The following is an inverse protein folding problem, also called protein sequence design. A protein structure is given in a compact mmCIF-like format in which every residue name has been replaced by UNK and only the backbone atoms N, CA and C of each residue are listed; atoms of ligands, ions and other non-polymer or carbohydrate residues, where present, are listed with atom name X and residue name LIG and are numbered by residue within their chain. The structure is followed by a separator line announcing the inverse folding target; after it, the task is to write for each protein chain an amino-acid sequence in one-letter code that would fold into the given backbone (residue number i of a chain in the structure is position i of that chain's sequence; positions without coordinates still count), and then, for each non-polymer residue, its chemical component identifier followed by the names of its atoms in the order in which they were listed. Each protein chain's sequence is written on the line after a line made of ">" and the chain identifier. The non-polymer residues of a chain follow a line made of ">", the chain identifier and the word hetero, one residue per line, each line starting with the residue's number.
data_IF_485757716445
#
_entry.id   IF_485757716445
#
_cell.length_a   1.000
_cell.length_b   1.000
_cell.length_c   1.000
_cell.angle_alpha   90.00
_cell.angle_beta   90.00
_cell.angle_gamma   90.00
#
_symmetry.space_group_name_H-M   'P 1'
#
loop_
_entity.id
_entity.type
_entity.pdbx_description
1 polymer ?
#
# COMPACT_ATOMS: atom_id res chain seq x y z
N UNK A 1 -17.43 69.23 35.45
CA UNK A 1 -17.21 68.31 34.44
C UNK A 1 -16.02 68.35 33.60
N UNK A 2 -14.77 67.44 33.99
CA UNK A 2 -13.74 67.48 33.79
C UNK A 2 -12.65 66.13 34.05
N UNK A 3 -13.85 65.08 35.13
CA UNK A 3 -13.42 64.02 35.15
C UNK A 3 -13.41 62.62 34.77
N UNK A 4 -14.10 63.06 33.85
CA UNK A 4 -14.66 61.58 33.04
C UNK A 4 -14.28 61.07 31.39
N UNK A 5 -13.22 62.76 31.21
CA UNK A 5 -13.03 62.22 29.91
C UNK A 5 -11.66 61.94 30.04
N UNK A 6 -10.88 61.48 31.19
CA UNK A 6 -9.45 61.06 31.35
C UNK A 6 -9.74 59.30 31.50
N UNK A 7 -10.87 58.88 32.29
CA UNK A 7 -11.00 57.90 32.05
C UNK A 7 -11.08 57.12 31.08
N UNK A 8 -12.24 57.06 30.10
CA UNK A 8 -12.24 56.66 28.71
C UNK A 8 -10.87 56.51 27.85
N UNK A 9 -9.94 57.67 27.62
CA UNK A 9 -8.69 57.39 26.79
C UNK A 9 -8.11 56.58 27.41
N UNK A 10 -7.51 56.41 28.74
CA UNK A 10 -6.70 55.34 29.23
C UNK A 10 -7.31 53.71 29.11
N UNK A 11 -8.56 53.65 28.99
CA UNK A 11 -9.72 52.08 28.99
C UNK A 11 -9.28 52.29 27.02
N UNK A 12 -9.45 53.02 26.26
CA UNK A 12 -9.05 53.26 24.78
C UNK A 12 -7.63 52.33 24.08
N UNK A 13 -6.89 53.11 25.05
CA UNK A 13 -5.37 52.50 24.80
C UNK A 13 -4.80 50.76 25.47
N UNK A 14 -5.94 50.58 26.15
CA UNK A 14 -5.66 49.22 26.63
C UNK A 14 -6.16 48.02 25.64
N UNK A 15 -7.33 48.49 24.39
CA UNK A 15 -8.04 47.65 23.80
C UNK A 15 -7.15 47.21 22.89
N UNK A 16 -6.06 47.07 22.28
CA UNK A 16 -4.95 47.51 20.50
C UNK A 16 -4.25 46.52 21.09
N UNK A 17 -3.48 46.37 21.77
CA UNK A 17 -2.35 45.16 22.07
C UNK A 17 -2.84 43.84 21.94
N UNK A 18 -3.57 43.83 20.40
CA UNK A 18 -3.35 42.46 19.67
C UNK A 18 -2.37 42.11 19.56
N UNK A 19 -1.46 41.47 20.51
CA UNK A 19 0.07 41.46 19.99
C UNK A 19 -0.22 40.35 18.70
N UNK A 20 0.62 41.27 17.76
CA UNK A 20 1.00 40.47 15.98
C UNK A 20 1.45 39.39 16.47
N UNK A 21 0.67 37.70 16.81
CA UNK A 21 1.31 36.69 17.08
C UNK A 21 1.34 36.44 15.19
N UNK A 22 2.02 35.70 14.88
CA UNK A 22 2.48 34.96 13.64
C UNK A 22 2.01 34.07 13.32
N UNK A 23 0.82 34.10 12.17
CA UNK A 23 -0.07 33.29 11.50
C UNK A 23 0.71 32.02 10.62
N UNK A 24 0.65 30.84 10.96
CA UNK A 24 1.41 29.61 10.49
C UNK A 24 0.30 28.69 10.23
N UNK A 25 -0.11 27.90 8.82
CA UNK A 25 -1.26 26.89 9.27
C UNK A 25 -0.09 25.64 9.56
N UNK A 26 -0.96 24.88 10.02
CA UNK A 26 -0.42 23.46 10.46
C UNK A 26 -0.21 23.21 9.38
N UNK A 27 -0.13 23.55 7.55
CA UNK A 27 -0.18 22.81 6.61
C UNK A 27 1.60 23.23 6.23
N UNK A 28 1.75 24.67 6.61
CA UNK A 28 3.16 25.15 6.80
C UNK A 28 4.09 25.36 7.65
N UNK A 29 3.27 24.63 8.87
CA UNK A 29 4.50 24.34 10.30
C UNK A 29 5.03 23.03 9.98
N UNK A 30 6.45 23.09 9.44
CA UNK A 30 7.18 21.96 9.04
C UNK A 30 8.52 22.37 10.00
N UNK A 31 8.84 22.65 11.18
CA UNK A 31 9.95 22.81 12.22
C UNK A 31 11.04 21.76 11.39
N UNK A 32 12.17 21.82 11.22
CA UNK A 32 13.32 21.26 10.96
C UNK A 32 13.72 20.65 12.55
N UNK A 33 13.76 19.60 13.34
CA UNK A 33 14.53 18.89 13.90
C UNK A 33 15.76 19.80 14.53
N UNK A 34 15.92 20.17 15.95
CA UNK A 34 17.07 20.12 16.39
C UNK A 34 17.87 18.93 16.88
N UNK A 35 17.19 18.08 16.99
CA UNK A 35 17.84 16.90 17.59
C UNK A 35 19.29 16.23 16.87
N UNK A 36 20.15 16.03 17.04
CA UNK A 36 21.05 15.26 16.40
C UNK A 36 20.93 14.00 16.98
N UNK A 37 20.40 13.03 15.89
CA UNK A 37 20.39 11.54 16.50
C UNK A 37 21.33 10.95 15.34
N UNK A 38 22.49 9.60 15.73
CA UNK A 38 22.90 9.38 15.52
C UNK A 38 22.10 8.55 14.35
N UNK A 39 23.41 8.35 13.17
CA UNK A 39 22.61 7.64 11.94
C UNK A 39 22.52 8.27 10.52
N UNK A 40 22.72 7.72 9.21
CA UNK A 40 22.68 8.27 8.02
C UNK A 40 21.58 7.74 7.03
N UNK A 41 21.49 8.49 6.38
CA UNK A 41 20.10 7.98 5.26
C UNK A 41 20.56 6.88 4.38
N UNK A 42 19.63 5.51 4.31
CA UNK A 42 19.99 4.30 3.95
C UNK A 42 19.68 4.59 2.23
N UNK A 43 20.37 4.91 1.42
CA UNK A 43 20.21 5.35 0.16
C UNK A 43 19.57 3.92 -0.74
N UNK A 44 20.32 2.67 -0.59
CA UNK A 44 20.25 1.50 -0.79
C UNK A 44 19.52 0.45 0.20
N UNK A 45 19.24 -0.35 -0.15
CA UNK A 45 18.72 -1.32 0.63
C UNK A 45 19.54 -2.39 1.19
N UNK A 46 19.95 -3.04 2.22
CA UNK A 46 21.17 -3.92 2.88
C UNK A 46 20.89 -5.21 1.79
N UNK A 47 20.16 -5.55 1.48
CA UNK A 47 20.27 -6.86 0.60
C UNK A 47 18.69 -6.58 -0.75
N UNK A 48 19.30 -7.25 -1.86
CA UNK A 48 18.73 -7.53 -2.80
C UNK A 48 16.91 -7.25 -2.41
N UNK A 49 15.85 -6.53 -3.08
CA UNK A 49 14.60 -7.07 -2.75
C UNK A 49 14.10 -6.69 -3.60
N UNK A 50 12.76 -7.52 -3.56
CA UNK A 50 11.88 -7.59 -4.73
C UNK A 50 10.55 -7.02 -4.05
N UNK A 51 10.14 -5.52 -5.19
CA UNK A 51 8.45 -5.05 -4.87
C UNK A 51 7.58 -5.79 -5.58
N UNK A 52 7.04 -6.36 -4.48
CA UNK A 52 5.35 -6.73 -5.10
C UNK A 52 4.27 -6.22 -5.05
N UNK A 53 4.71 -4.92 -5.28
CA UNK A 53 3.69 -3.52 -5.32
C UNK A 53 3.97 -2.48 -6.08
N UNK A 54 4.67 -2.86 -7.64
CA UNK A 54 5.33 -1.63 -8.32
C UNK A 54 3.87 -1.31 -9.65
N UNK A 55 3.81 -0.75 -9.75
CA UNK A 55 2.76 0.00 -11.31
C UNK A 55 3.62 0.96 -11.87
N UNK A 56 3.64 0.03 -13.13
CA UNK A 56 4.30 0.68 -14.64
C UNK A 56 2.85 0.24 -15.89
N UNK A 57 2.13 1.32 -15.86
CA UNK A 57 1.14 1.37 -16.22
C UNK A 57 1.20 1.52 -18.32
N UNK A 58 2.07 1.97 -18.77
CA UNK A 58 2.33 2.03 -20.00
C UNK A 58 3.69 1.29 -20.25
N UNK A 59 4.09 0.12 -19.55
CA UNK A 59 4.68 -0.96 -19.98
C UNK A 59 4.84 -1.60 -21.60
N UNK A 60 3.81 -1.79 -22.10
CA UNK A 60 3.64 -2.28 -23.78
C UNK A 60 4.60 -1.40 -24.60
N UNK A 61 5.13 -0.08 -24.31
CA UNK A 61 5.39 0.97 -24.88
C UNK A 61 6.59 1.59 -24.13
N UNK A 62 6.84 1.42 -22.65
CA UNK A 62 7.63 1.97 -22.28
C UNK A 62 9.13 2.33 -22.43
N UNK A 63 9.73 2.93 -22.41
CA UNK A 63 11.40 2.97 -22.15
C UNK A 63 11.27 2.22 -20.89
N UNK A 64 11.95 1.10 -20.29
CA UNK A 64 12.42 0.69 -19.27
C UNK A 64 13.79 0.63 -18.31
N UNK A 65 14.69 1.34 -19.64
CA UNK A 65 16.13 1.47 -18.63
C UNK A 65 16.34 2.84 -17.57
N UNK A 66 15.31 4.25 -17.75
CA UNK A 66 15.36 5.03 -16.87
C UNK A 66 14.57 4.11 -14.90
N UNK A 67 13.60 3.25 -15.59
CA UNK A 67 13.24 2.38 -14.32
C UNK A 67 14.65 1.62 -13.87
N UNK A 68 15.10 0.87 -14.49
CA UNK A 68 16.04 -0.70 -14.57
C UNK A 68 17.59 0.20 -13.47
N UNK A 69 17.67 1.58 -14.31
CA UNK A 69 18.67 2.25 -13.55
C UNK A 69 18.49 2.58 -12.28
N UNK A 70 17.13 2.89 -12.06
CA UNK A 70 16.52 3.46 -10.84
C UNK A 70 16.48 2.73 -9.43
N UNK A 71 16.00 1.31 -10.09
CA UNK A 71 16.19 0.16 -9.57
C UNK A 71 17.33 -0.59 -9.16
N UNK A 72 18.47 -0.23 -9.94
CA UNK A 72 20.24 -0.10 -8.82
C UNK A 72 20.48 0.16 -8.45
N UNK A 73 20.01 1.41 -8.51
CA UNK A 73 20.37 2.51 -7.15
C UNK A 73 19.59 2.29 -5.91
N UNK A 74 18.80 1.61 -5.56
CA UNK A 74 18.01 1.23 -4.70
C UNK A 74 18.62 -0.41 -3.98
N UNK A 75 19.21 -1.10 -5.39
CA UNK A 75 19.34 -2.67 -4.84
C UNK A 75 17.65 -3.84 -4.96
N UNK A 76 17.15 -2.86 -6.25
CA UNK A 76 15.56 -3.65 -5.99
C UNK A 76 16.35 -4.45 -7.66
N UNK A 77 15.96 -6.31 -6.80
CA UNK A 77 16.62 -7.04 -8.36
C UNK A 77 15.52 -7.06 -9.19
N UNK A 78 14.27 -7.14 -8.49
CA UNK A 78 12.85 -7.26 -9.37
C UNK A 78 12.01 -6.61 -8.56
N UNK A 79 10.83 -5.96 -9.80
CA UNK A 79 9.59 -5.45 -9.58
C UNK A 79 8.30 -6.37 -10.00
N UNK A 80 7.49 -6.11 -9.35
CA UNK A 80 6.36 -7.01 -9.79
C UNK A 80 4.82 -5.87 -10.08
N UNK A 81 5.20 -5.63 -11.46
CA UNK A 81 3.93 -4.94 -11.87
C UNK A 81 2.45 -5.22 -12.06
N UNK A 82 1.92 -4.62 -10.88
CA UNK A 82 0.73 -4.68 -10.62
C UNK A 82 -0.68 -4.37 -12.23
N UNK A 83 0.13 -3.54 -12.94
CA UNK A 83 -0.55 -3.07 -13.76
C UNK A 83 -0.57 -3.50 -15.11
N UNK A 84 -0.45 -5.51 -15.17
CA UNK A 84 -0.29 -5.98 -15.97
C UNK A 84 -1.35 -5.83 -17.40
N UNK A 85 -2.55 -5.72 -16.97
CA UNK A 85 -3.29 -5.38 -17.76
C UNK A 85 -3.93 -6.96 -18.56
N UNK A 86 -4.08 -6.99 -19.18
CA UNK A 86 -5.19 -8.51 -19.85
C UNK A 86 -4.27 -8.73 -21.75
N UNK A 87 -4.64 -9.68 -22.30
CA UNK A 87 -4.63 -10.04 -23.55
C UNK A 87 -3.62 -9.33 -24.35
N UNK A 88 -3.40 -8.67 -25.60
CA UNK A 88 -2.76 -8.03 -26.16
C UNK A 88 -1.72 -7.31 -25.54
N UNK A 89 -2.34 -6.72 -24.60
CA UNK A 89 -1.59 -5.11 -23.64
C UNK A 89 -0.28 -5.96 -22.23
N UNK A 90 -0.78 -7.06 -22.37
CA UNK A 90 -0.68 -8.17 -21.52
C UNK A 90 0.84 -8.67 -22.30
N UNK A 91 0.71 -9.19 -23.51
CA UNK A 91 1.59 -10.03 -24.36
C UNK A 91 2.76 -8.85 -24.15
N UNK A 92 2.56 -8.24 -24.94
CA UNK A 92 3.50 -6.75 -25.48
C UNK A 92 4.29 -6.11 -24.69
N UNK A 93 3.80 -6.04 -22.81
CA UNK A 93 4.01 -5.80 -22.24
C UNK A 93 5.46 -6.75 -21.44
N UNK A 94 5.10 -8.12 -21.97
CA UNK A 94 5.83 -9.01 -21.22
C UNK A 94 7.19 -9.32 -22.24
N UNK A 95 6.75 -8.86 -23.59
CA UNK A 95 8.08 -8.88 -24.96
C UNK A 95 8.65 -7.69 -24.73
N UNK A 96 8.03 -6.75 -23.88
CA UNK A 96 9.35 -5.45 -24.16
C UNK A 96 9.85 -5.54 -22.99
N UNK A 97 9.73 -6.43 -21.83
CA UNK A 97 10.39 -6.71 -20.57
C UNK A 97 11.51 -7.86 -21.30
N UNK A 98 11.18 -9.29 -21.75
CA UNK A 98 12.00 -10.21 -22.45
C UNK A 98 13.36 -9.97 -23.20
N UNK A 99 12.78 -8.45 -23.84
CA UNK A 99 14.31 -7.96 -25.11
C UNK A 99 14.28 -7.40 -24.71
N UNK A 100 13.97 -6.47 -23.50
CA UNK A 100 14.95 -5.06 -22.77
C UNK A 100 15.76 -5.29 -21.48
N UNK A 101 15.01 -6.28 -20.81
CA UNK A 101 15.70 -6.44 -19.67
C UNK A 101 14.91 -7.74 -18.40
N UNK A 102 15.68 -8.44 -19.36
CA UNK A 102 14.60 -9.75 -18.82
C UNK A 102 15.36 -10.01 -17.31
N UNK A 103 14.39 -10.69 -16.19
CA UNK A 103 14.00 -11.07 -15.26
C UNK A 103 14.35 -9.76 -14.50
N UNK A 104 14.18 -8.58 -14.80
CA UNK A 104 13.87 -7.40 -13.94
C UNK A 104 12.49 -7.17 -13.30
N UNK A 105 11.73 -7.34 -14.30
CA UNK A 105 9.71 -7.41 -14.32
C UNK A 105 9.17 -8.98 -14.21
N UNK A 106 8.39 -9.10 -13.52
CA UNK A 106 7.22 -9.75 -13.30
C UNK A 106 5.78 -9.54 -13.57
N UNK A 107 5.08 -9.53 -14.19
CA UNK A 107 3.55 -9.28 -14.04
C UNK A 107 2.41 -9.76 -13.88
N UNK A 108 1.55 -8.58 -12.91
CA UNK A 108 -0.01 -9.43 -12.70
C UNK A 108 -0.61 -8.98 -13.23
N UNK A 109 -1.93 -10.12 -14.30
CA UNK A 109 -2.65 -9.62 -14.86
C UNK A 109 -3.44 -9.11 -13.72
N UNK A 110 -4.58 -8.11 -15.03
CA UNK A 110 -6.11 -8.18 -14.39
C UNK A 110 -7.42 -8.32 -14.74
N UNK A 111 -8.28 -8.26 -14.92
CA UNK A 111 -9.69 -8.73 -14.46
C UNK A 111 -10.72 -7.19 -14.18
N UNK A 112 -11.51 -6.75 -15.42
CA UNK A 112 -12.61 -6.17 -15.18
C UNK A 112 -13.76 -6.73 -14.90
N UNK A 113 -13.90 -6.01 -13.40
CA UNK A 113 -14.93 -6.82 -12.91
C UNK A 113 -16.78 -5.88 -13.55
N UNK A 114 -16.25 -4.77 -14.12
CA UNK A 114 -17.64 -4.46 -14.55
C UNK A 114 -18.98 -5.36 -14.97
N UNK A 115 -20.09 -5.02 -15.15
CA UNK A 115 -21.25 -6.45 -15.51
C UNK A 115 -20.96 -7.05 -15.22
N UNK A 116 -20.55 -7.88 -14.11
CA UNK A 116 -20.83 -9.00 -13.56
C UNK A 116 -21.77 -9.91 -12.84
N UNK A 117 -22.02 -11.39 -13.67
CA UNK A 117 -23.46 -11.50 -13.40
C UNK A 117 -24.31 -11.85 -14.82
N UNK A 118 -23.72 -11.14 -16.06
CA UNK A 118 -24.07 -11.00 -17.18
C UNK A 118 -23.67 -12.50 -17.64
N UNK A 119 -24.50 -13.16 -18.44
CA UNK A 119 -24.53 -14.04 -19.27
C UNK A 119 -23.53 -14.60 -19.65
N UNK A 120 -22.70 -15.87 -19.33
CA UNK A 120 -21.27 -16.28 -20.03
C UNK A 120 -20.25 -15.48 -19.33
N UNK A 121 -20.40 -14.33 -18.34
CA UNK A 121 -19.11 -13.28 -18.18
C UNK A 121 -18.24 -14.03 -17.38
N UNK A 122 -18.71 -15.16 -16.55
CA UNK A 122 -17.71 -15.65 -15.48
C UNK A 122 -16.71 -16.68 -15.93
N UNK A 123 -17.14 -17.41 -17.53
CA UNK A 123 -16.91 -18.20 -18.16
C UNK A 123 -15.73 -17.73 -19.11
N UNK A 124 -16.02 -16.00 -19.38
CA UNK A 124 -15.46 -15.43 -20.24
C UNK A 124 -13.94 -14.70 -19.41
N UNK A 125 -14.40 -14.58 -18.32
CA UNK A 125 -13.36 -14.18 -17.05
C UNK A 125 -12.30 -15.13 -16.96
N UNK A 126 -12.65 -16.47 -16.40
CA UNK A 126 -11.88 -17.82 -16.27
C UNK A 126 -11.05 -17.82 -17.32
N UNK A 127 -11.53 -17.86 -18.76
CA UNK A 127 -10.83 -17.89 -20.00
C UNK A 127 -9.57 -17.02 -20.10
N UNK A 128 -9.97 -16.06 -19.85
CA UNK A 128 -9.22 -14.49 -20.17
C UNK A 128 -7.96 -14.86 -19.20
N UNK A 129 -7.90 -15.01 -17.54
CA UNK A 129 -7.14 -15.45 -17.14
C UNK A 129 -6.63 -16.24 -17.22
N UNK A 130 -6.84 -17.94 -17.48
CA UNK A 130 -6.03 -18.87 -17.78
C UNK A 130 -4.90 -18.20 -19.38
N UNK A 131 -5.77 -17.62 -19.97
CA UNK A 131 -4.94 -17.31 -21.18
C UNK A 131 -3.57 -16.16 -20.67
N UNK A 132 -4.43 -15.33 -19.73
CA UNK A 132 -3.07 -14.11 -18.97
C UNK A 132 -2.17 -14.69 -18.33
N UNK A 133 -2.29 -16.34 -17.72
CA UNK A 133 -1.30 -16.50 -17.30
C UNK A 133 0.02 -17.61 -17.92
N UNK A 134 -1.27 -18.50 -18.92
CA UNK A 134 -0.63 -19.25 -20.41
C UNK A 134 0.77 -18.31 -21.04
N UNK A 135 0.23 -16.76 -21.00
CA UNK A 135 0.92 -15.86 -21.75
C UNK A 135 2.31 -15.56 -21.33
N UNK A 136 2.24 -15.68 -19.49
CA UNK A 136 3.23 -14.99 -18.65
C UNK A 136 2.78 -14.22 -17.35
N UNK A 137 1.89 -14.10 -17.55
CA UNK A 137 1.20 -13.39 -16.13
C UNK A 137 1.49 -14.21 -14.45
N UNK A 138 2.16 -13.66 -13.54
CA UNK A 138 2.92 -14.36 -12.60
C UNK A 138 1.69 -14.42 -11.36
N UNK A 139 0.35 -13.99 -11.52
CA UNK A 139 -0.84 -13.13 -10.87
C UNK A 139 -1.67 -12.55 -11.08
N UNK A 140 -2.59 -12.62 -9.97
CA UNK A 140 -3.84 -11.29 -10.09
C UNK A 140 -3.73 -9.93 -9.19
N UNK A 141 -3.88 -8.61 -9.79
CA UNK A 141 -3.63 -7.84 -9.39
C UNK A 141 -5.40 -7.48 -9.14
N UNK A 142 -6.03 -7.09 -8.18
CA UNK A 142 -7.33 -6.83 -7.44
C UNK A 142 -7.12 -5.23 -7.21
N UNK A 143 -8.05 -4.34 -7.66
CA UNK A 143 -7.70 -2.83 -7.48
C UNK A 143 -8.93 -2.79 -6.52
N UNK A 144 -9.14 -1.36 -5.90
CA UNK A 144 -9.84 -1.37 -4.77
C UNK A 144 -11.40 -1.22 -5.61
N UNK A 145 -11.91 -0.80 -6.62
CA UNK A 145 -12.75 -0.81 -7.62
C UNK A 145 -13.44 -1.72 -6.85
N UNK A 146 -13.01 -2.82 -6.81
CA UNK A 146 -13.90 -4.29 -6.50
C UNK A 146 -14.06 -3.70 -4.73
N UNK A 147 -15.66 -3.80 -4.92
CA UNK A 147 -16.15 -3.57 -3.73
C UNK A 147 -16.24 -1.94 -3.44
N UNK A 148 -15.42 -1.23 -4.06
CA UNK A 148 -16.08 0.35 -4.31
C UNK A 148 -16.83 1.28 -5.18
N UNK A 149 -16.54 0.18 -6.40
CA UNK A 149 -17.12 1.46 -7.06
C UNK A 149 -17.61 0.23 -8.57
N UNK A 150 -17.00 -0.91 -8.91
CA UNK A 150 -17.70 -1.76 -9.95
C UNK A 150 -19.24 -2.14 -9.54
N UNK A 151 -19.80 -2.37 -10.64
CA UNK A 151 -20.96 -2.77 -10.49
C UNK A 151 -21.20 -3.87 -11.53
N UNK A 152 -22.29 -4.77 -11.00
CA UNK A 152 -22.80 -5.78 -11.34
C UNK A 152 -23.76 -5.59 -12.70
N UNK A 153 -24.00 -6.28 -13.25
CA UNK A 153 -25.39 -6.66 -14.74
C UNK A 153 -26.60 -5.45 -14.37
N UNK A 154 -26.64 -5.28 -13.06
CA UNK A 154 -28.05 -4.50 -12.57
C UNK A 154 -27.83 -3.32 -12.09
N UNK A 155 -26.18 -3.20 -11.88
CA UNK A 155 -26.03 -1.63 -11.84
C UNK A 155 -25.76 -1.42 -10.20
N UNK A 156 -26.02 -2.22 -9.63
CA UNK A 156 -25.68 -2.67 -7.91
C UNK A 156 -23.64 -2.84 -7.42
N UNK A 157 -23.47 -2.38 -6.33
CA UNK A 157 -22.32 -2.37 -6.00
C UNK A 157 -21.76 -3.50 -6.05
N UNK A 158 -20.76 -4.37 -6.91
CA UNK A 158 -20.38 -5.30 -6.65
C UNK A 158 -19.61 -5.74 -5.12
N UNK A 159 -19.89 -6.68 -4.67
CA UNK A 159 -19.11 -6.68 -3.57
C UNK A 159 -18.20 -7.65 -3.61
N UNK A 160 -17.32 -7.97 -2.71
CA UNK A 160 -15.61 -8.52 -2.86
C UNK A 160 -16.14 -9.97 -2.94
N UNK A 161 -16.90 -10.71 -2.29
CA UNK A 161 -17.08 -11.92 -1.45
C UNK A 161 -18.41 -12.49 -2.54
N UNK A 162 -18.93 -11.63 -3.23
CA UNK A 162 -19.58 -11.89 -4.17
C UNK A 162 -20.16 -13.50 -4.93
N UNK A 163 -20.76 -14.87 -4.57
CA UNK A 163 -20.27 -15.82 -4.89
C UNK A 163 -19.88 -16.21 -6.90
N UNK A 164 -20.55 -15.19 -7.63
CA UNK A 164 -19.93 -15.00 -9.29
C UNK A 164 -18.99 -14.97 -9.00
N UNK A 165 -17.96 -14.58 -8.43
CA UNK A 165 -16.27 -14.53 -8.63
C UNK A 165 -15.56 -15.11 -7.95
N UNK A 166 -16.71 -16.33 -7.45
CA UNK A 166 -15.77 -17.48 -6.81
C UNK A 166 -14.98 -18.31 -7.86
N UNK A 167 -15.08 -18.36 -9.24
CA UNK A 167 -14.20 -19.04 -9.92
C UNK A 167 -13.17 -18.41 -10.56
N UNK A 168 -13.26 -17.01 -10.27
CA UNK A 168 -11.83 -16.12 -10.62
C UNK A 168 -10.91 -16.57 -9.51
N UNK A 169 -11.54 -16.83 -7.98
CA UNK A 169 -10.02 -16.75 -7.11
C UNK A 169 -9.48 -18.70 -6.57
N UNK A 170 -10.95 -19.39 -7.45
CA UNK A 170 -10.21 -21.52 -7.30
C UNK A 170 -9.67 -21.19 -8.24
N UNK A 171 -9.57 -20.43 -9.47
CA UNK A 171 -9.12 -20.58 -10.39
C UNK A 171 -7.31 -19.89 -10.58
N UNK A 172 -7.35 -19.07 -9.55
CA UNK A 172 -6.13 -18.29 -9.66
C UNK A 172 -5.36 -19.32 -8.42
N UNK A 173 -5.85 -20.41 -7.32
CA UNK A 173 -5.88 -21.16 -6.64
C UNK A 173 -5.12 -22.74 -7.68
N UNK A 174 -5.97 -22.90 -8.37
CA UNK A 174 -5.50 -24.07 -9.39
C UNK A 174 -4.42 -24.10 -10.45
N UNK A 175 -4.09 -22.79 -10.76
CA UNK A 175 -2.96 -22.23 -11.40
C UNK A 175 -1.88 -21.82 -10.19
N UNK A 176 -1.53 -21.85 -9.66
CA UNK A 176 -0.90 -21.96 -8.16
C UNK A 176 0.09 -20.10 -8.39
N UNK A 177 -0.96 -19.49 -8.48
CA UNK A 177 -0.54 -17.78 -9.07
C UNK A 177 -1.22 -17.05 -7.40
N UNK A 178 -0.65 -16.37 -7.06
CA UNK A 178 -1.33 -15.10 -5.75
C UNK A 178 -2.27 -14.50 -6.30
N UNK A 179 -3.14 -13.72 -5.49
CA UNK A 179 -4.09 -12.68 -5.55
C UNK A 179 -3.48 -11.27 -4.97
N UNK A 180 -2.97 -10.73 -5.34
CA UNK A 180 -3.10 -9.34 -4.58
C UNK A 180 -4.32 -8.71 -4.61
N UNK A 181 -4.78 -8.22 -3.57
CA UNK A 181 -5.91 -7.40 -3.72
C UNK A 181 -6.34 -6.62 -2.79
N UNK A 182 -6.32 -5.07 -3.10
CA UNK A 182 -6.54 -4.11 -2.63
C UNK A 182 -7.84 -3.27 -2.21
N UNK A 183 -8.54 -3.56 -1.30
CA UNK A 183 -9.65 -3.37 -0.14
C UNK A 183 -9.93 -2.19 0.22
N UNK A 184 -11.25 -1.03 0.47
CA UNK A 184 -11.01 -0.02 1.16
C UNK A 184 -9.86 0.80 0.75
N UNK A 185 -9.83 1.88 1.66
CA UNK A 185 -9.11 2.50 1.97
C UNK A 185 -8.93 2.92 3.82
N UNK A 186 -7.78 3.85 4.38
CA UNK A 186 -7.77 4.24 6.08
C UNK A 186 -9.18 4.02 6.38
N UNK A 187 -9.18 3.39 7.34
CA UNK A 187 -10.50 3.60 8.54
C UNK A 187 -10.83 5.16 8.37
N UNK A 188 -10.05 5.95 9.04
CA UNK A 188 -10.43 6.97 8.78
C UNK A 188 -10.71 7.74 8.08
N UNK A 189 -10.80 7.68 6.83
CA UNK A 189 -11.89 8.00 5.63
C UNK A 189 -13.01 7.86 5.70
N UNK A 190 -13.49 7.15 6.34
CA UNK A 190 -14.73 7.20 7.21
C UNK A 190 -15.56 7.61 8.24
N UNK A 191 -14.43 7.80 8.95
CA UNK A 191 -14.68 8.49 10.46
C UNK A 191 -14.86 10.34 10.24
N UNK A 192 -15.45 10.84 11.36
CA UNK A 192 -16.07 12.21 10.92
C UNK A 192 -14.80 12.79 10.44
N UNK A 193 -14.83 14.24 9.62
CA UNK A 193 -14.01 14.80 9.44
C UNK A 193 -13.25 15.95 10.29
N UNK A 194 -12.57 16.43 11.43
CA UNK A 194 -12.96 16.93 12.36
C UNK A 194 -11.85 16.89 12.84
N UNK A 195 -11.15 17.75 14.13
CA UNK A 195 -9.55 17.32 14.55
C UNK A 195 -9.20 16.70 15.57
N UNK A 196 -9.90 15.78 15.58
CA UNK A 196 -9.54 14.21 15.72
C UNK A 196 -9.62 13.19 15.15
N UNK A 197 -9.89 13.57 13.40
CA UNK A 197 -9.02 12.45 12.99
C UNK A 197 -8.16 12.50 12.41
N UNK A 198 -7.19 11.30 12.39
CA UNK A 198 -5.56 11.22 12.20
C UNK A 198 -5.65 11.32 10.71
N UNK A 199 -6.39 11.59 9.64
CA UNK A 199 -5.79 11.80 8.26
C UNK A 199 -6.74 12.91 8.42
N UNK A 200 -6.79 13.81 8.75
CA UNK A 200 -7.18 15.13 8.52
C UNK A 200 -6.52 16.07 7.27
N UNK A 201 -5.36 16.16 7.30
CA UNK A 201 -4.52 16.76 6.86
C UNK A 201 -4.63 16.21 5.30
N UNK A 202 -4.59 14.74 5.25
CA UNK A 202 -4.84 14.07 3.80
C UNK A 202 -5.99 14.18 2.79
N UNK A 203 -6.93 14.13 4.17
CA UNK A 203 -8.62 14.72 3.13
C UNK A 203 -8.67 15.88 3.16
N UNK A 204 -8.36 17.00 3.73
CA UNK A 204 -8.03 17.97 3.64
C UNK A 204 -7.48 18.43 2.00
N UNK A 205 -6.16 17.94 1.83
CA UNK A 205 -5.39 17.87 1.04
C UNK A 205 -6.00 17.49 -0.53
N UNK A 206 -6.74 16.21 -0.12
CA UNK A 206 -7.16 15.15 -1.10
C UNK A 206 -8.96 14.76 -0.77
N UNK A 207 -9.71 15.73 -0.71
CA UNK A 207 -11.46 15.63 -0.20
C UNK A 207 -12.04 14.73 -0.79
N UNK A 208 -11.62 13.95 -1.93
CA UNK A 208 -12.15 13.19 -3.05
C UNK A 208 -12.18 11.67 -2.22
N UNK A 209 -11.28 11.50 -1.52
CA UNK A 209 -10.41 10.50 -0.40
C UNK A 209 -12.02 10.45 0.77
N UNK A 210 -12.30 11.14 1.52
CA UNK A 210 -13.48 11.13 2.00
C UNK A 210 -14.53 10.09 1.77
N UNK A 211 -15.07 9.59 2.38
CA UNK A 211 -16.33 8.48 2.72
C UNK A 211 -17.29 8.71 3.33
N UNK A 212 -18.84 8.24 3.04
CA UNK A 212 -19.89 8.10 3.88
C UNK A 212 -19.84 6.96 4.70
N UNK A 213 -20.70 6.73 5.53
CA UNK A 213 -20.24 6.00 6.47
C UNK A 213 -21.40 4.85 5.83
N UNK A 214 -22.19 4.96 4.57
CA UNK A 214 -22.73 3.83 3.69
C UNK A 214 -22.36 4.03 2.16
N UNK A 215 -21.41 5.10 2.22
CA UNK A 215 -21.02 5.51 0.65
C UNK A 215 -19.60 4.77 0.46
N UNK A 216 -19.71 3.69 -0.33
CA UNK A 216 -20.51 2.86 -1.15
C UNK A 216 -20.52 1.55 -0.23
N UNK A 217 -19.89 2.02 1.06
CA UNK A 217 -20.47 0.58 2.11
C UNK A 217 -19.94 1.29 2.91
N UNK A 218 -20.08 0.46 4.09
CA UNK A 218 -19.62 0.44 5.27
C UNK A 218 -17.99 0.03 5.46
N UNK A 219 -16.98 0.74 6.27
CA UNK A 219 -15.65 -0.03 5.98
C UNK A 219 -15.51 -1.37 6.30
N UNK A 220 -16.20 -1.44 7.91
CA UNK A 220 -16.13 -3.11 8.48
C UNK A 220 -16.84 -4.26 7.26
N UNK A 221 -17.76 -3.88 6.16
CA UNK A 221 -18.44 -4.48 5.37
C UNK A 221 -17.72 -4.83 4.35
N UNK A 222 -16.94 -3.91 3.72
CA UNK A 222 -15.85 -4.05 2.78
C UNK A 222 -14.61 -5.00 3.49
N UNK A 223 -14.23 -4.52 4.21
CA UNK A 223 -12.95 -5.43 5.36
C UNK A 223 -13.39 -7.05 5.02
N UNK A 224 -14.77 -7.05 5.96
CA UNK A 224 -15.41 -8.56 5.54
C UNK A 224 -15.49 -9.20 4.77
N UNK A 225 -16.32 -8.64 3.50
CA UNK A 225 -15.89 -9.60 2.40
C UNK A 225 -14.66 -9.58 1.82
N UNK A 226 -13.59 -9.06 1.80
CA UNK A 226 -12.22 -9.32 1.75
C UNK A 226 -11.70 -10.89 2.17
N UNK A 227 -12.13 -10.44 3.53
CA UNK A 227 -11.72 -12.14 4.62
C UNK A 227 -12.38 -13.06 4.55
N UNK A 228 -13.70 -12.79 3.90
CA UNK A 228 -14.65 -14.04 3.43
C UNK A 228 -14.10 -14.75 1.94
N UNK A 229 -13.84 -14.01 1.56
CA UNK A 229 -12.88 -14.88 0.18
C UNK A 229 -11.63 -15.24 0.65
N UNK A 230 -10.71 -14.89 1.60
CA UNK A 230 -9.61 -15.98 1.87
C UNK A 230 -10.02 -16.99 2.67
N UNK A 231 -10.83 -16.86 3.56
CA UNK A 231 -11.51 -18.12 4.50
C UNK A 231 -11.94 -19.08 3.30
N UNK A 232 -12.85 -18.76 2.12
CA UNK A 232 -13.15 -19.45 1.49
C UNK A 232 -12.23 -20.15 0.38
N UNK A 233 -11.56 -19.33 -0.15
CA UNK A 233 -10.45 -20.03 -1.07
C UNK A 233 -9.42 -20.31 -0.44
N UNK A 234 -8.93 -21.27 0.46
CA UNK A 234 -7.56 -22.06 1.18
C UNK A 234 -7.17 -22.32 0.50
N UNK A 235 -6.70 -22.93 -1.13
CA UNK A 235 -5.73 -23.08 -1.53
C UNK A 235 -5.31 -21.70 -2.59
N UNK A 236 -5.74 -20.45 -2.01
CA UNK A 236 -5.08 -19.36 -3.41
C UNK A 236 -4.49 -18.54 -1.90
N UNK A 237 -2.97 -18.44 -2.25
CA UNK A 237 -2.36 -17.29 -1.54
C UNK A 237 -2.74 -15.92 -1.82
N UNK A 238 -3.37 -15.37 -1.01
CA UNK A 238 -3.70 -13.49 -1.22
C UNK A 238 -2.22 -12.59 -0.15
N UNK A 239 -2.27 -11.91 -1.48
CA UNK A 239 -1.54 -10.60 -0.68
C UNK A 239 -2.78 -9.29 -0.35
N UNK A 240 -2.64 -8.98 1.10
CA UNK A 240 -3.65 -8.42 1.28
C UNK A 240 -2.64 -6.55 1.36
N UNK A 241 -2.80 -6.07 0.43
CA UNK A 241 -2.52 -4.79 -0.01
C UNK A 241 -2.58 -4.00 1.26
N UNK A 242 -1.57 -3.43 1.38
CA UNK A 242 -1.24 -2.26 2.92
C UNK A 242 -1.55 -2.96 4.37
N UNK A 243 -1.36 -3.78 4.13
CA UNK A 243 -1.59 -4.76 5.73
C UNK A 243 -3.40 -4.65 5.82
N UNK A 244 -3.94 -4.83 4.93
CA UNK A 244 -5.58 -4.52 5.06
C UNK A 244 -6.21 -3.48 5.95
N UNK A 245 -5.32 -2.56 5.41
CA UNK A 245 -5.57 -1.20 6.33
C UNK A 245 -5.60 -1.32 7.67
N UNK A 246 -4.95 -2.25 8.44
CA UNK A 246 -4.65 -2.83 10.02
C UNK A 246 -3.39 -2.29 10.55
N UNK A 247 -2.53 -1.89 9.66
CA UNK A 247 -0.94 -1.70 10.65
C UNK A 247 -1.04 -0.83 11.58
N UNK A 248 -2.40 0.10 11.98
CA UNK A 248 -2.70 0.89 12.98
C UNK A 248 -3.31 -0.31 14.63
N UNK A 249 -3.55 -1.49 13.51
CA UNK A 249 -3.92 -2.55 14.73
C UNK A 249 -3.27 -3.71 14.40
N UNK A 250 -1.87 -3.63 15.11
CA UNK A 250 -1.71 -5.13 14.73
C UNK A 250 -1.87 -6.22 15.63
N UNK A 251 -2.15 -6.37 16.62
CA UNK A 251 -3.20 -7.10 17.58
C UNK A 251 -4.08 -7.80 16.93
N UNK A 252 -5.03 -7.09 16.36
CA UNK A 252 -6.21 -7.59 15.52
C UNK A 252 -5.70 -8.06 14.15
N UNK A 253 -4.73 -7.33 13.28
CA UNK A 253 -4.34 -8.17 12.12
C UNK A 253 -3.61 -9.46 12.34
N UNK A 254 -2.91 -9.73 13.21
CA UNK A 254 -2.43 -10.60 14.25
C UNK A 254 -3.16 -11.78 14.07
N UNK A 255 -4.55 -11.51 14.79
CA UNK A 255 -5.43 -13.06 14.56
C UNK A 255 -5.84 -12.98 13.72
N UNK A 256 -6.22 -11.67 12.34
CA UNK A 256 -6.94 -12.21 11.23
C UNK A 256 -5.30 -13.19 10.57
N UNK A 257 -4.14 -13.23 10.98
CA UNK A 257 -3.16 -13.93 10.05
C UNK A 257 -3.37 -15.45 10.88
N UNK A 258 -3.40 -15.54 11.80
CA UNK A 258 -3.43 -16.80 12.69
C UNK A 258 -4.72 -17.61 11.95
N UNK A 259 -5.38 -17.04 11.58
CA UNK A 259 -7.12 -17.39 11.34
C UNK A 259 -6.97 -17.51 9.92
N UNK A 260 -6.12 -17.12 9.38
CA UNK A 260 -5.74 -17.31 7.75
C UNK A 260 -4.87 -17.44 7.25
N UNK A 261 -4.46 -18.95 6.99
CA UNK A 261 -2.84 -19.07 6.80
C UNK A 261 -2.50 -18.63 5.15
N UNK A 262 -3.21 -18.67 4.38
CA UNK A 262 -3.17 -18.47 2.75
C UNK A 262 -3.40 -16.80 2.59
N UNK A 263 -3.35 -15.97 4.01
CA UNK A 263 -3.22 -14.26 3.74
C UNK A 263 -1.72 -14.28 4.28
N UNK A 264 -1.10 -13.32 3.35
CA UNK A 264 0.17 -12.66 3.05
C UNK A 264 -0.05 -11.12 3.13
N UNK A 265 0.47 -10.11 3.69
CA UNK A 265 0.50 -8.51 3.63
C UNK A 265 1.52 -7.86 3.31
N UNK A 266 1.43 -7.00 2.27
CA UNK A 266 2.39 -6.41 1.61
C UNK A 266 2.10 -4.74 2.65
N UNK A 267 3.56 -4.50 2.71
CA UNK A 267 3.49 -2.95 3.25
C UNK A 267 3.46 -1.81 2.81
N UNK A 268 3.00 -1.99 1.82
CA UNK A 268 3.28 -0.60 0.93
C UNK A 268 2.08 0.16 0.97
N UNK A 269 2.55 1.82 0.87
CA UNK A 269 1.52 2.87 1.26
C UNK A 269 1.77 2.78 3.33
N UNK A 270 1.64 1.74 3.58
CA UNK A 270 1.78 2.15 5.39
C UNK A 270 3.01 1.85 6.17
N UNK A 271 4.00 2.51 5.85
CA UNK A 271 5.46 2.15 6.23
C UNK A 271 5.52 3.37 7.53
N UNK A 272 4.64 4.15 7.69
CA UNK A 272 4.39 5.29 8.47
C UNK A 272 3.63 5.10 9.80
N UNK A 273 2.97 4.08 9.24
CA UNK A 273 2.26 3.61 10.98
C UNK A 273 3.36 2.35 11.45
N UNK A 274 4.35 2.20 10.83
CA UNK A 274 5.18 1.08 11.06
C UNK A 274 6.04 1.52 12.21
N UNK A 275 6.74 2.79 11.33
CA UNK A 275 7.62 3.58 12.04
C UNK A 275 7.55 4.48 13.44
N UNK A 276 6.19 4.80 13.26
CA UNK A 276 5.40 4.99 14.87
C UNK A 276 5.34 4.47 15.96
N UNK A 277 5.71 3.12 15.64
CA UNK A 277 5.47 2.17 17.15
C UNK A 277 6.26 0.97 16.45
N UNK A 278 7.58 1.35 16.59
CA UNK A 278 8.70 0.41 16.49
C UNK A 278 9.25 -0.99 16.85
N UNK A 279 8.69 -1.08 18.32
CA UNK A 279 9.03 -1.80 19.06
C UNK A 279 7.87 -3.10 18.77
N UNK A 280 6.30 -2.52 18.86
CA UNK A 280 5.42 -3.40 18.21
C UNK A 280 5.67 -4.21 17.14
N UNK A 281 5.98 -3.32 16.27
CA UNK A 281 6.27 -3.49 15.01
C UNK A 281 7.08 -4.66 14.52
N UNK A 282 8.25 -4.47 15.58
CA UNK A 282 9.66 -4.78 15.74
C UNK A 282 8.70 -6.69 16.29
N UNK A 283 8.18 -6.51 16.79
CA UNK A 283 7.80 -7.64 17.85
C UNK A 283 6.27 -8.46 16.59
N UNK A 284 5.90 -8.00 16.13
CA UNK A 284 5.11 -8.50 15.09
C UNK A 284 5.42 -8.92 13.49
N UNK A 285 6.61 -7.82 13.42
CA UNK A 285 7.84 -8.73 11.92
C UNK A 285 8.25 -9.79 12.47
N UNK A 286 8.67 -9.89 13.63
CA UNK A 286 9.57 -11.30 14.11
C UNK A 286 8.52 -12.59 14.16
N UNK A 287 7.52 -12.10 14.78
CA UNK A 287 6.12 -13.08 14.62
C UNK A 287 5.66 -14.02 13.48
N UNK A 288 5.76 -12.71 12.62
CA UNK A 288 4.95 -13.32 11.29
C UNK A 288 5.90 -13.01 10.02
N UNK A 289 6.56 -12.70 10.29
CA UNK A 289 8.10 -13.16 9.42
C UNK A 289 8.14 -13.59 7.52
N UNK A 290 7.28 -14.95 7.98
CA UNK A 290 7.14 -15.74 6.78
C UNK A 290 5.95 -14.95 5.65
N UNK A 291 5.29 -14.38 6.47
CA UNK A 291 4.32 -13.79 5.45
C UNK A 291 3.70 -12.19 4.74
N UNK A 292 4.90 -11.33 5.10
CA UNK A 292 5.38 -9.95 4.87
C UNK A 292 5.96 -9.67 3.85
N UNK A 293 5.60 -9.22 3.37
CA UNK A 293 6.13 -9.38 2.00
C UNK A 293 6.33 -7.48 2.06
N UNK A 294 7.93 -7.04 1.54
CA UNK A 294 8.38 -5.84 0.67
C UNK A 294 7.62 -5.41 -0.43
N UNK A 295 6.53 -4.02 -0.10
CA UNK A 295 5.82 -3.56 -1.31
C UNK A 295 5.99 -1.92 -1.16
N UNK A 296 5.90 -0.91 -2.47
CA UNK A 296 5.78 0.19 -1.71
C UNK A 296 5.04 0.87 -2.94
N UNK A 297 4.62 0.69 -3.57
CA UNK A 297 2.61 1.00 -3.83
C UNK A 297 2.87 1.80 -5.27
N UNK A 298 3.47 3.00 -4.74
CA UNK A 298 3.94 4.20 -5.40
C UNK A 298 5.04 3.87 -5.90
N UNK A 299 6.04 3.99 -7.19
CA UNK A 299 6.88 4.37 -7.68
C UNK A 299 7.34 5.97 -7.38
N UNK A 300 8.21 6.07 -6.42
CA UNK A 300 8.85 6.92 -6.40
C UNK A 300 10.46 6.87 -5.83
N UNK A 301 11.34 6.68 -6.93
CA UNK A 301 12.45 5.87 -6.26
C UNK A 301 13.25 6.72 -4.97
N UNK A 302 12.99 8.38 -4.97
CA UNK A 302 13.72 9.18 -3.76
C UNK A 302 12.95 8.65 -2.18
N UNK A 303 11.82 7.89 -2.41
CA UNK A 303 10.66 7.32 -1.14
C UNK A 303 11.44 6.36 -0.56
N UNK A 304 11.64 5.88 -1.50
CA UNK A 304 12.13 4.13 -0.79
C UNK A 304 13.39 4.11 0.28
N UNK A 305 14.27 4.89 0.59
CA UNK A 305 15.32 5.17 1.39
C UNK A 305 14.22 5.18 3.01
N UNK A 306 13.32 5.81 2.70
CA UNK A 306 12.33 5.97 4.10
C UNK A 306 12.05 4.68 4.68
N UNK A 307 12.05 3.86 3.98
CA UNK A 307 11.77 1.99 4.13
C UNK A 307 12.55 1.40 4.45
N UNK A 308 13.85 1.46 3.81
CA UNK A 308 15.02 1.06 4.47
C UNK A 308 15.24 1.45 5.66
N UNK A 309 15.39 2.79 6.09
CA UNK A 309 15.66 3.28 7.22
C UNK A 309 14.54 2.69 8.12
N UNK A 310 13.33 2.58 7.79
CA UNK A 310 11.99 2.23 9.15
C UNK A 310 12.73 0.28 9.47
N UNK A 311 12.78 -0.17 8.08
CA UNK A 311 13.07 -1.75 8.53
C UNK A 311 15.06 -1.89 9.16
N UNK A 312 15.33 -1.27 8.45
CA UNK A 312 17.39 -2.18 8.80
C UNK A 312 17.81 -1.28 9.99
N UNK A 313 17.48 -0.12 10.18
CA UNK A 313 18.48 1.13 11.37
C UNK A 313 17.63 1.06 12.46
N UNK A 314 18.27 1.02 13.55
CA UNK A 314 17.97 1.51 15.01
C UNK A 314 18.03 2.94 15.21
N UNK A 315 17.51 4.06 13.59
CA UNK A 315 17.52 5.69 14.47
C UNK A 315 16.41 5.74 14.92
N UNK A 316 16.80 6.86 15.44
CA UNK A 316 15.28 7.73 16.09
C UNK A 316 14.74 8.65 15.48
N UNK A 317 13.60 9.29 15.74
CA UNK A 317 13.40 10.65 15.27
C UNK A 317 13.65 11.38 14.07
N UNK A 318 13.16 10.54 13.16
CA UNK A 318 13.36 11.38 11.55
C UNK A 318 12.04 11.27 11.03
N UNK A 319 12.08 12.50 9.69
CA UNK A 319 10.45 12.59 9.17
C UNK A 319 10.46 11.76 8.39
N UNK A 320 9.02 11.59 8.04
CA UNK A 320 8.25 10.48 7.22
C UNK A 320 8.25 11.82 5.39
N UNK A 321 8.29 10.97 4.43
CA UNK A 321 8.34 11.75 3.17
C UNK A 321 7.26 12.37 2.93
N UNK A 322 6.52 12.11 3.27
CA UNK A 322 4.78 12.58 3.13
C UNK A 322 4.06 13.11 4.01
N UNK A 323 4.51 14.19 4.84
CA UNK A 323 3.71 14.82 5.70
C UNK A 323 2.23 15.17 5.62
N UNK A 324 1.40 15.40 4.66
CA UNK A 324 0.01 15.15 4.77
C UNK A 324 -0.45 13.22 4.97
N UNK A 325 0.36 12.54 5.06
CA UNK A 325 -0.23 10.98 5.34
C UNK A 325 0.37 10.68 6.97
N UNK A 326 1.61 11.30 7.21
CA UNK A 326 1.99 11.42 8.35
C UNK A 326 3.13 12.41 8.87
N UNK A 327 2.98 13.03 10.21
CA UNK A 327 3.50 14.01 10.61
C UNK A 327 4.29 14.05 11.71
N UNK A 328 4.01 12.52 11.99
CA UNK A 328 4.86 12.12 13.22
C UNK A 328 6.12 11.88 12.78
N UNK A 329 7.08 12.02 14.00
CA UNK A 329 8.80 11.02 13.51
C UNK A 329 8.46 9.81 13.40
N UNK A 330 9.22 9.03 12.72
CA UNK A 330 9.52 7.85 12.28
C UNK A 330 10.51 7.25 13.32
N UNK A 331 10.55 6.06 13.34
CA UNK A 331 12.15 5.12 13.94
C UNK A 331 12.04 4.08 13.64
N UNK A 332 13.64 3.55 13.80
CA UNK A 332 14.02 1.95 12.89
C UNK A 332 13.51 1.13 13.56
N UNK A 333 13.21 -0.03 12.85
CA UNK A 333 13.06 -1.31 13.62
C UNK A 333 13.96 -1.90 13.95
N UNK A 334 15.18 -1.74 13.55
CA UNK A 334 16.30 -2.79 13.72
C UNK A 334 15.72 -4.38 13.46
N UNK A 335 15.14 -4.62 12.16
CA UNK A 335 15.12 -6.21 11.81
C UNK A 335 16.05 -6.89 11.36
N UNK A 336 16.05 -8.07 12.18
CA UNK A 336 17.21 -9.08 11.77
C UNK A 336 17.36 -9.00 10.50
N UNK A 337 18.73 -9.66 10.15
CA UNK A 337 19.24 -10.06 8.87
C UNK A 337 17.65 -10.78 8.31
N UNK A 338 17.92 -12.41 9.06
CA UNK A 338 16.87 -13.10 8.63
C UNK A 338 15.63 -12.97 8.20
N UNK A 339 15.03 -11.48 9.16
CA UNK A 339 13.50 -11.24 8.81
C UNK A 339 13.52 -10.41 7.73
N UNK A 340 14.64 -9.47 7.70
CA UNK A 340 14.78 -8.15 6.42
C UNK A 340 15.07 -9.02 4.85
N UNK A 341 15.73 -10.26 4.85
CA UNK A 341 15.58 -11.00 3.51
C UNK A 341 14.59 -11.58 3.58
N UNK A 342 13.48 -12.35 4.58
CA UNK A 342 12.21 -12.83 4.52
C UNK A 342 11.27 -11.63 4.21
N UNK A 343 11.43 -10.21 4.48
CA UNK A 343 10.43 -9.55 3.98
C UNK A 343 11.05 -8.88 2.53
N UNK A 344 12.00 -8.72 2.18
CA UNK A 344 12.91 -8.32 0.98
C UNK A 344 12.38 -9.44 -0.04
N UNK A 345 12.81 -10.73 -0.09
CA UNK A 345 12.97 -11.58 -1.00
C UNK A 345 11.99 -12.74 -0.69
N UNK A 346 12.40 -13.77 0.53
CA UNK A 346 12.10 -14.69 0.56
C UNK A 346 10.84 -15.24 0.26
N UNK A 347 9.82 -14.65 1.18
CA UNK A 347 8.42 -14.32 0.74
C UNK A 347 8.15 -14.40 -0.01
N UNK A 348 8.42 -13.40 -1.41
CA UNK A 348 7.98 -13.04 -2.47
C UNK A 348 8.73 -14.61 -3.55
N UNK A 349 9.43 -14.81 -3.54
CA UNK A 349 9.97 -15.81 -3.95
C UNK A 349 9.10 -17.43 -3.71
N UNK A 350 8.77 -17.39 -2.61
CA UNK A 350 8.00 -18.65 -2.32
C UNK A 350 6.78 -18.67 -2.61
N UNK A 351 5.69 -17.28 -3.24
CA UNK A 351 4.48 -17.27 -3.48
C UNK A 351 3.98 -16.87 -4.87
N UNK A 352 5.15 -16.34 -5.19
CA UNK A 352 5.10 -15.77 -6.79
C UNK A 352 5.93 -16.45 -7.89
N UNK A 353 4.90 -17.32 -8.66
CA UNK A 353 6.03 -18.29 -9.74
C UNK A 353 6.75 -17.53 -10.45
N UNK A 354 8.03 -17.83 -10.54
CA UNK A 354 8.80 -17.78 -11.92
C UNK A 354 9.56 -16.56 -11.99
N UNK A 355 10.07 -16.13 -10.46
CA UNK A 355 10.83 -15.23 -10.26
C UNK A 355 12.11 -15.93 -10.48
N UNK A 356 13.14 -15.08 -11.02
CA UNK A 356 14.56 -15.82 -11.00
C UNK A 356 14.87 -15.18 -9.45
N UNK A 357 15.53 -16.27 -8.59
CA UNK A 357 16.03 -16.59 -7.35
C UNK A 357 17.71 -16.01 -7.32
N UNK A 358 18.02 -16.36 -8.80
CA UNK A 358 19.79 -15.78 -8.69
C UNK A 358 20.20 -14.55 -7.92
N UNK A 359 19.52 -13.26 -8.15
CA UNK A 359 20.67 -11.81 -7.95
C UNK A 359 19.68 -12.07 -6.12
N UNK A 360 19.19 -13.32 -5.91
CA UNK A 360 19.49 -13.30 -3.74
C UNK A 360 20.42 -13.52 -2.91
N UNK A 361 21.14 -13.49 -1.82
CA UNK A 361 22.02 -14.20 -1.43
C UNK A 361 21.14 -15.33 -0.50
N UNK A 362 21.51 -16.57 -0.29
CA UNK A 362 20.37 -17.37 0.67
C UNK A 362 20.94 -17.08 2.28
#
# INVERSE_FOLDING_TARGET
>A
MKFNQLILFVISALLFSVGFAQDLSFEEYNPKSTLVVPGKILKKAKFPFIDVHGHQYRMPNQDLAPVVAAMDTLNMAIMVNLSGRTGEDLVTSLENVATNFPNRFVLFCNINFEGAGAEGWIEEKVAQLKNDVKNGAVGLKVYKSLGLRNKDVDGKRLAIDDARLDRIWQTCGELGIPVLIHSADPKPFWDSFDGDNERWLELKTRPNRKRGADNPAPWEQIIAEQHNVFRKHKNTNFINAHMGWMANDLGKLGTLMDELPNMYVGIGAIIAELGRQPRFAKAFFTKYQDRILFGKDSWQPVEFPTYFRVLESADEYFPYHKKYHAFWPMYGLDLSDEVLKKVYYKNALKIVPGLDSTPFPD
#
